data_IF_152873767663
#
_entry.id   IF_152873767663
#
_cell.length_a   1.000
_cell.length_b   1.000
_cell.length_c   1.000
_cell.angle_alpha   90.00
_cell.angle_beta   90.00
_cell.angle_gamma   90.00
#
_symmetry.space_group_name_H-M   'P 1'
#
loop_
_entity.id
_entity.type
_entity.pdbx_description
1 polymer ?
#
# COMPACT_ATOMS: atom_id res chain seq x y z
N UNK A 1 -14.40 0.95 5.09
CA UNK A 1 -14.44 2.19 3.84
C UNK A 1 -13.22 2.54 3.03
N UNK A 2 -12.73 2.37 1.96
CA UNK A 2 -11.85 2.32 1.13
C UNK A 2 -10.66 3.39 1.74
N UNK A 3 -9.41 3.92 1.68
CA UNK A 3 -9.07 5.50 1.96
C UNK A 3 -7.39 5.17 1.61
N UNK A 4 -7.29 6.73 1.02
CA UNK A 4 -5.59 6.48 0.86
C UNK A 4 -5.02 7.07 1.86
N UNK A 5 -3.36 6.50 2.14
CA UNK A 5 -2.88 7.14 2.95
C UNK A 5 -3.03 8.64 3.22
N UNK A 6 -3.07 9.67 2.69
CA UNK A 6 -3.20 10.91 2.97
C UNK A 6 -4.75 11.26 3.27
N UNK A 7 -6.07 10.47 3.27
CA UNK A 7 -6.75 10.98 4.23
C UNK A 7 -6.72 10.78 5.64
N UNK A 8 -6.03 9.29 5.90
CA UNK A 8 -5.72 9.22 7.46
C UNK A 8 -4.61 10.26 7.78
N UNK A 9 -6.10 11.10 8.80
CA UNK A 9 -5.59 11.53 9.94
C UNK A 9 -6.06 11.34 11.52
N UNK A 10 -6.19 12.17 12.45
CA UNK A 10 -6.59 11.55 13.51
C UNK A 10 -8.04 12.67 13.52
N UNK A 11 -8.54 13.58 13.00
CA UNK A 11 -9.62 14.15 12.67
C UNK A 11 -10.15 13.72 11.75
N UNK A 12 -9.93 13.16 10.64
CA UNK A 12 -10.52 12.27 10.00
C UNK A 12 -11.36 10.56 10.18
N UNK A 13 -9.98 10.16 11.43
CA UNK A 13 -10.68 8.96 12.18
C UNK A 13 -11.59 8.96 12.74
N UNK A 14 -11.24 10.23 13.66
CA UNK A 14 -12.36 10.28 14.88
C UNK A 14 -13.84 10.94 14.35
N UNK A 15 -13.67 11.38 13.10
CA UNK A 15 -15.08 12.05 12.11
C UNK A 15 -15.61 10.62 11.78
N UNK A 16 -15.22 9.98 11.06
CA UNK A 16 -15.56 8.26 10.37
C UNK A 16 -16.02 7.36 11.38
N UNK A 17 -15.25 7.53 12.47
CA UNK A 17 -15.56 6.49 13.62
C UNK A 17 -16.96 6.93 14.28
N UNK A 18 -17.22 8.64 14.43
CA UNK A 18 -18.55 8.92 15.13
C UNK A 18 -19.27 8.93 14.14
N UNK A 19 -19.41 8.44 12.69
CA UNK A 19 -20.02 8.43 11.67
C UNK A 19 -20.74 6.59 11.79
N UNK A 20 -20.13 5.92 12.80
CA UNK A 20 -20.45 4.22 12.81
C UNK A 20 -19.71 3.80 11.77
N UNK A 21 -18.55 3.88 10.80
CA UNK A 21 -17.40 3.18 10.31
C UNK A 21 -16.75 2.53 11.60
N UNK A 22 -16.50 1.12 11.60
CA UNK A 22 -15.25 0.38 12.20
C UNK A 22 -14.64 -0.13 11.61
N UNK A 23 -14.39 -0.04 10.20
CA UNK A 23 -13.45 -0.66 9.48
C UNK A 23 -13.24 0.06 8.46
N UNK A 24 -11.49 0.41 8.15
CA UNK A 24 -10.79 0.97 6.87
C UNK A 24 -9.76 -0.19 5.96
N UNK A 25 -10.12 -0.47 4.97
CA UNK A 25 -9.00 -0.52 3.74
C UNK A 25 -8.12 0.52 3.53
N UNK A 26 -6.82 0.71 3.65
CA UNK A 26 -5.81 1.51 3.58
C UNK A 26 -4.81 1.18 2.07
N UNK A 27 -4.96 1.81 1.21
CA UNK A 27 -4.75 1.73 -0.34
C UNK A 27 -2.84 2.00 0.26
N UNK A 28 -1.87 1.48 0.95
CA UNK A 28 -0.60 1.65 1.30
C UNK A 28 0.33 1.28 -0.11
N UNK A 29 0.08 0.30 -0.55
CA UNK A 29 0.84 -0.15 -1.90
C UNK A 29 2.08 -0.61 -1.50
N UNK A 30 3.20 -0.04 -0.75
CA UNK A 30 4.57 -0.34 -0.37
C UNK A 30 4.68 0.82 0.90
N UNK A 31 5.57 0.59 1.23
CA UNK A 31 5.85 1.99 2.39
C UNK A 31 7.91 1.96 1.79
N UNK A 32 7.99 1.85 0.81
CA UNK A 32 8.98 1.84 -0.08
C UNK A 32 9.13 2.99 -0.97
N UNK A 33 10.07 4.17 -0.77
CA UNK A 33 9.22 5.22 -1.41
C UNK A 33 9.23 5.24 -3.22
N UNK A 34 11.16 4.29 -3.23
CA UNK A 34 11.05 4.30 -4.93
C UNK A 34 9.83 3.20 -5.15
N UNK A 35 9.47 2.61 -4.76
CA UNK A 35 8.39 1.32 -5.26
C UNK A 35 7.13 2.10 -5.36
N UNK A 36 6.83 3.28 -4.65
CA UNK A 36 5.59 4.23 -4.72
C UNK A 36 5.75 5.46 -6.06
N UNK A 37 6.89 5.97 -6.07
CA UNK A 37 8.01 6.55 -7.10
C UNK A 37 6.73 5.42 -8.60
N UNK A 38 7.71 4.41 -8.45
CA UNK A 38 7.78 3.71 -9.50
C UNK A 38 5.93 3.59 -10.16
N UNK A 39 5.49 3.29 -9.33
CA UNK A 39 3.67 3.20 -8.96
C UNK A 39 2.71 4.37 -9.25
N UNK A 40 3.77 5.38 -9.54
CA UNK A 40 2.92 6.67 -9.67
C UNK A 40 2.58 7.28 -8.70
N UNK A 41 2.98 6.71 -7.39
CA UNK A 41 2.08 7.56 -6.26
C UNK A 41 2.97 8.43 -5.55
N UNK A 42 2.02 9.51 -5.25
CA UNK A 42 2.82 10.22 -3.87
C UNK A 42 2.92 9.51 -2.81
N UNK A 43 4.28 10.04 -2.29
CA UNK A 43 4.80 9.37 -1.02
C UNK A 43 5.18 10.91 -0.45
N UNK A 44 4.83 11.18 1.00
CA UNK A 44 4.99 12.37 1.26
C UNK A 44 6.00 11.24 3.10
N UNK A 45 7.22 11.48 3.13
CA UNK A 45 7.97 10.66 4.34
C UNK A 45 7.44 11.12 5.71
N UNK A 46 6.64 12.24 6.17
CA UNK A 46 6.30 12.79 7.15
C UNK A 46 4.46 12.03 7.47
N UNK A 47 4.20 11.71 6.11
CA UNK A 47 2.59 11.48 6.49
C UNK A 47 2.84 9.47 6.26
N UNK A 48 3.50 9.23 5.57
CA UNK A 48 3.68 7.39 5.41
C UNK A 48 3.95 6.63 6.54
N UNK A 49 4.70 7.43 7.52
CA UNK A 49 5.33 6.86 8.22
C UNK A 49 4.22 6.66 9.63
N UNK A 50 3.80 8.32 9.71
CA UNK A 50 2.64 7.86 10.68
C UNK A 50 0.94 7.81 10.44
N UNK A 51 1.28 7.33 9.20
CA UNK A 51 -0.22 6.65 8.92
C UNK A 51 -0.74 5.42 9.69
N UNK A 52 0.35 4.62 10.10
CA UNK A 52 0.25 3.16 10.89
C UNK A 52 0.28 3.85 12.65
N UNK A 53 1.10 4.88 12.92
CA UNK A 53 0.71 5.26 13.91
C UNK A 53 -0.91 5.94 14.25
N UNK A 54 -1.39 6.25 13.19
CA UNK A 54 -2.16 7.06 13.17
C UNK A 54 -3.88 6.39 13.51
N UNK A 55 -3.40 5.21 12.70
CA UNK A 55 -4.48 4.10 13.07
C UNK A 55 -4.39 3.83 14.08
N UNK A 56 -3.12 3.34 14.27
CA UNK A 56 -3.28 2.46 16.10
C UNK A 56 -3.64 2.47 17.47
N UNK A 57 -3.33 4.60 17.00
CA UNK A 57 -3.98 5.23 18.17
C UNK A 57 -5.03 5.95 18.26
N UNK A 58 -6.26 5.30 16.80
CA UNK A 58 -7.72 5.81 16.85
C UNK A 58 -8.49 4.83 17.29
N UNK A 59 -10.01 5.38 17.16
CA UNK A 59 -10.91 3.87 17.50
C UNK A 59 -11.13 3.11 16.27
N UNK A 60 -10.58 3.32 15.46
CA UNK A 60 -10.55 2.52 14.41
C UNK A 60 -10.22 0.90 14.85
N UNK A 61 -11.03 -0.16 15.46
CA UNK A 61 -10.94 -1.83 15.24
C UNK A 61 -10.27 -2.08 14.48
N UNK A 62 -10.76 -2.14 13.40
CA UNK A 62 -10.82 -3.00 11.84
C UNK A 62 -9.77 -2.41 10.74
N UNK A 63 -8.80 -2.35 11.24
CA UNK A 63 -7.74 -1.85 9.52
C UNK A 63 -7.06 -3.40 9.00
N UNK A 64 -7.58 -2.95 7.10
CA UNK A 64 -6.76 -3.77 6.96
C UNK A 64 -5.80 -2.41 5.70
N UNK A 65 -4.89 -3.34 5.22
CA UNK A 65 -3.74 -2.62 3.97
C UNK A 65 -3.81 -3.47 2.63
N UNK A 66 -3.79 -2.52 1.94
CA UNK A 66 -3.49 -2.81 0.41
C UNK A 66 -2.15 -2.95 0.17
N UNK A 67 -1.53 -3.87 -0.54
CA UNK A 67 0.12 -4.08 -0.74
C UNK A 67 0.29 -4.99 -2.09
N UNK A 68 1.29 -4.09 -2.59
CA UNK A 68 1.31 -4.42 -4.06
C UNK A 68 2.70 -5.46 -3.89
N UNK A 69 3.01 -6.03 -4.61
CA UNK A 69 4.32 -7.15 -4.63
C UNK A 69 4.53 -7.22 -6.50
N UNK A 70 6.05 -7.80 -6.07
CA UNK A 70 6.34 -7.96 -7.84
C UNK A 70 6.38 -6.58 -8.69
N UNK A 71 6.52 -5.43 -7.59
CA UNK A 71 7.42 -4.14 -8.54
C UNK A 71 8.99 -4.18 -8.83
N UNK A 72 8.99 -3.83 -10.04
CA UNK A 72 10.07 -3.91 -10.44
C UNK A 72 11.65 -3.08 -9.07
N UNK A 73 12.87 -4.31 -9.28
CA UNK A 73 13.46 -4.52 -8.18
C UNK A 73 13.32 -4.33 -7.06
N UNK A 74 12.01 -4.77 -6.31
CA UNK A 74 11.35 -5.01 -5.82
C UNK A 74 11.95 -6.22 -4.73
N UNK A 75 12.29 -6.38 -3.66
CA UNK A 75 13.27 -7.56 -2.57
C UNK A 75 12.34 -7.85 -2.08
N UNK A 76 12.17 -9.79 -1.99
CA UNK A 76 11.12 -10.54 -0.79
C UNK A 76 11.60 -9.64 0.45
N UNK A 77 12.45 -9.02 0.98
CA UNK A 77 13.29 -8.74 2.57
C UNK A 77 12.13 -7.70 2.53
N UNK A 78 12.15 -6.84 1.45
CA UNK A 78 11.31 -5.32 1.52
C UNK A 78 9.76 -5.74 1.51
N UNK A 79 9.05 -6.82 1.11
CA UNK A 79 7.79 -7.03 1.30
C UNK A 79 7.73 -8.20 2.45
N UNK A 80 8.59 -8.41 3.00
CA UNK A 80 8.13 -9.24 4.20
C UNK A 80 8.31 -7.34 5.42
N UNK A 81 9.42 -7.02 4.92
CA UNK A 81 9.04 -5.31 6.32
C UNK A 81 7.93 -4.94 5.52
N UNK A 82 7.48 -4.68 4.96
CA UNK A 82 6.00 -3.78 4.30
C UNK A 82 4.85 -4.66 5.60
N UNK A 83 4.70 -5.80 4.91
CA UNK A 83 3.82 -7.11 5.92
C UNK A 83 4.02 -6.71 6.80
N UNK A 84 5.39 -6.65 8.08
CA UNK A 84 5.51 -6.56 9.08
C UNK A 84 5.51 -5.14 9.75
N UNK A 85 5.31 -4.38 9.55
CA UNK A 85 5.01 -2.64 9.45
C UNK A 85 3.22 -2.71 9.79
N UNK A 86 2.23 -3.19 9.14
CA UNK A 86 0.98 -3.44 8.71
C UNK A 86 0.56 -4.33 10.26
N UNK A 87 1.26 -5.87 10.33
CA UNK A 87 0.75 -6.48 11.66
C UNK A 87 0.86 -5.22 13.02
N UNK A 88 2.31 -4.65 13.05
CA UNK A 88 2.76 -4.47 14.42
C UNK A 88 1.80 -2.91 14.40
N UNK A 89 1.27 -2.35 13.54
CA UNK A 89 0.23 -1.74 13.76
C UNK A 89 -1.05 -2.19 14.31
N UNK A 90 -1.02 -3.38 14.18
CA UNK A 90 -2.27 -3.87 14.89
C UNK A 90 -3.41 -4.44 13.73
N UNK A 91 -3.09 -4.43 12.19
CA UNK A 91 -3.26 -4.55 11.01
C UNK A 91 -4.20 -5.65 10.71
N UNK A 92 -5.47 -6.12 11.12
CA UNK A 92 -6.18 -7.47 11.19
C UNK A 92 -6.43 -8.49 9.14
N UNK A 93 -6.26 -7.92 8.68
CA UNK A 93 -6.12 -8.10 7.11
C UNK A 93 -5.24 -7.33 6.73
N UNK A 94 -4.49 -7.77 5.19
CA UNK A 94 -3.38 -7.87 4.38
C UNK A 94 -3.72 -8.13 2.97
N UNK A 95 -3.94 -7.36 2.13
CA UNK A 95 -4.71 -7.64 0.59
C UNK A 95 -2.99 -7.81 0.16
N UNK A 96 -2.49 -8.38 -0.66
CA UNK A 96 -1.32 -8.62 -1.29
C UNK A 96 -1.34 -8.87 -3.02
N UNK A 97 -1.32 -7.91 -3.61
CA UNK A 97 -1.63 -7.99 -5.03
C UNK A 97 -0.28 -8.06 -6.23
N UNK A 98 -0.15 -8.92 -7.17
CA UNK A 98 1.04 -8.95 -8.29
C UNK A 98 1.07 -7.45 -8.99
N UNK A 99 1.47 -6.89 -9.31
CA UNK A 99 1.72 -5.57 -10.46
C UNK A 99 1.37 -6.48 -11.18
N UNK A 100 0.29 -6.37 -12.08
CA UNK A 100 0.02 -6.78 -13.90
C UNK A 100 0.23 -5.79 -14.33
N UNK A 101 0.99 -6.35 -15.76
CA UNK A 101 0.90 -5.86 -16.96
C UNK A 101 -0.52 -5.24 -17.62
N UNK A 102 -1.59 -4.96 -17.00
CA UNK A 102 -3.09 -4.82 -17.65
C UNK A 102 -2.69 -4.11 -19.16
N UNK A 103 -3.66 -4.62 -20.12
CA UNK A 103 -3.35 -4.73 -21.80
C UNK A 103 -4.11 -3.42 -21.78
N UNK A 104 -3.52 -1.88 -22.47
CA UNK A 104 -4.46 -0.51 -22.74
C UNK A 104 -3.90 0.04 -21.73
N UNK A 105 -3.02 -0.29 -20.53
CA UNK A 105 -2.69 0.97 -19.54
C UNK A 105 -1.91 1.55 -19.66
N UNK A 106 -1.16 2.66 -19.61
CA UNK A 106 0.12 3.66 -19.95
C UNK A 106 1.25 2.60 -19.56
N UNK A 107 1.41 1.35 -18.58
CA UNK A 107 2.22 0.69 -17.96
C UNK A 107 2.31 -0.27 -18.80
N UNK A 108 1.31 -0.97 -19.32
CA UNK A 108 1.56 -1.87 -20.62
C UNK A 108 2.01 -1.51 -22.10
N UNK A 109 1.98 -0.20 -22.42
CA UNK A 109 2.60 0.56 -23.35
C UNK A 109 4.02 0.78 -23.02
N UNK A 110 4.33 1.45 -22.23
CA UNK A 110 6.03 1.62 -21.73
C UNK A 110 6.62 0.39 -21.54
N UNK A 111 6.09 -0.81 -21.00
CA UNK A 111 6.82 -2.43 -21.11
C UNK A 111 7.20 -3.26 -22.61
N UNK A 112 5.94 -2.67 -23.12
CA UNK A 112 6.01 -2.97 -24.70
C UNK A 112 6.98 -2.48 -25.35
N UNK A 113 7.10 -0.74 -25.07
CA UNK A 113 8.21 0.20 -25.92
C UNK A 113 9.66 0.21 -25.13
N UNK A 114 9.40 -1.27 -24.10
CA UNK A 114 10.64 -1.15 -23.49
C UNK A 114 11.21 0.26 -22.96
N UNK A 115 10.50 1.36 -22.31
CA UNK A 115 10.64 2.90 -21.28
C UNK A 115 10.58 1.88 -19.94
N UNK A 116 9.95 0.72 -19.78
CA UNK A 116 9.80 0.65 -18.55
C UNK A 116 10.06 -0.90 -18.08
N UNK A 117 10.48 -1.54 -16.81
CA UNK A 117 10.50 -3.01 -16.97
C UNK A 117 9.25 -3.31 -16.46
N UNK A 118 9.18 -4.62 -16.94
CA UNK A 118 8.49 -5.71 -16.64
C UNK A 118 8.50 -5.89 -15.08
N UNK A 119 6.83 -6.68 -14.32
CA UNK A 119 7.45 -6.87 -13.11
C UNK A 119 8.32 -7.76 -12.60
N UNK A 120 8.39 -8.15 -11.48
CA UNK A 120 9.43 -9.15 -11.18
C UNK A 120 9.10 -10.33 -11.06
N UNK A 121 8.61 -11.23 -12.31
CA UNK A 121 7.56 -12.52 -11.73
C UNK A 121 8.38 -13.42 -10.51
N UNK A 122 9.59 -13.84 -11.18
CA UNK A 122 10.42 -14.62 -9.85
C UNK A 122 9.89 -14.42 -8.69
N UNK A 123 9.61 -13.19 -8.37
CA UNK A 123 9.06 -12.82 -6.65
C UNK A 123 7.87 -12.79 -7.09
N UNK A 124 6.84 -12.49 -7.90
CA UNK A 124 5.22 -13.02 -8.00
C UNK A 124 5.44 -14.87 -7.72
N UNK A 125 6.15 -15.53 -8.15
CA UNK A 125 5.91 -16.79 -7.61
C UNK A 125 5.95 -17.70 -6.49
N UNK A 126 6.48 -16.34 -5.86
CA UNK A 126 7.19 -16.30 -4.17
C UNK A 126 5.92 -16.16 -3.32
N UNK A 127 4.78 -15.99 -4.09
CA UNK A 127 3.88 -15.49 -2.88
C UNK A 127 2.43 -16.19 -3.63
#
# INVERSE_FOLDING_TARGET
>A
MECNPEDITPDFLKSIEQAGINRISVGIQSFHPEKLQFLGRYYDPDRYENVLETVKNSGISNFSADLIYGIPGQTVQEILQDIQKVLSAGGKHISLYALTVEKGTEYSRKVMDKISPSPEEEIQEKF
#
